data_IF_700853692936
#
_entry.id   IF_700853692936
#
_cell.length_a   1.000
_cell.length_b   1.000
_cell.length_c   1.000
_cell.angle_alpha   90.00
_cell.angle_beta   90.00
_cell.angle_gamma   90.00
#
_symmetry.space_group_name_H-M   'P 1'
#
loop_
_entity.id
_entity.type
_entity.pdbx_description
1 polymer ?
#
# COMPACT_ATOMS: atom_id res chain seq x y z
N UNK A 1 27.73 -5.03 86.03
CA UNK A 1 27.12 -6.26 85.01
C UNK A 1 26.48 -5.93 84.40
N UNK A 2 26.73 -5.31 83.32
CA UNK A 2 25.53 -5.31 81.91
C UNK A 2 26.32 -5.17 80.38
N UNK A 3 26.23 -5.96 79.74
CA UNK A 3 27.04 -5.84 78.27
C UNK A 3 26.12 -5.16 77.23
N UNK A 4 26.48 -3.75 76.79
CA UNK A 4 25.58 -3.60 75.68
C UNK A 4 26.22 -4.05 74.89
N UNK A 5 25.48 -4.49 73.46
CA UNK A 5 25.54 -4.75 72.50
C UNK A 5 25.48 -3.40 71.46
N UNK A 6 26.53 -3.51 70.74
CA UNK A 6 26.34 -1.84 69.39
C UNK A 6 25.88 -2.91 68.37
N UNK A 7 24.59 -2.31 68.00
CA UNK A 7 24.10 -3.20 66.15
C UNK A 7 24.28 -1.41 65.42
N UNK A 8 25.60 -2.14 64.80
CA UNK A 8 25.93 -1.30 63.50
C UNK A 8 24.61 -1.57 62.32
N UNK A 9 24.23 -0.22 61.94
CA UNK A 9 22.94 -0.45 60.84
C UNK A 9 23.79 0.59 59.45
N UNK A 10 24.26 -0.70 58.99
CA UNK A 10 24.41 -0.79 57.39
C UNK A 10 23.90 -0.04 56.17
N UNK A 11 23.65 1.05 56.16
CA UNK A 11 22.89 1.38 55.16
C UNK A 11 23.68 0.83 53.73
N UNK A 12 23.18 -0.04 53.06
CA UNK A 12 22.97 -0.35 52.05
C UNK A 12 22.58 0.08 51.21
N UNK A 13 23.32 1.48 50.09
CA UNK A 13 23.31 2.48 48.73
C UNK A 13 23.28 1.38 47.77
N UNK A 14 21.87 1.07 47.28
CA UNK A 14 21.80 0.21 46.00
C UNK A 14 21.79 0.96 45.40
N UNK A 15 22.69 1.94 44.40
CA UNK A 15 22.73 2.37 43.24
C UNK A 15 21.97 1.40 42.37
N UNK A 16 20.60 1.65 41.86
CA UNK A 16 20.51 0.93 40.57
C UNK A 16 21.13 1.57 39.37
N UNK A 17 22.11 0.74 38.60
CA UNK A 17 21.98 1.41 37.37
C UNK A 17 20.82 1.17 35.87
N UNK A 18 20.09 2.25 35.94
CA UNK A 18 19.06 1.71 35.12
C UNK A 18 20.21 1.55 33.81
N UNK A 19 21.01 0.50 33.49
CA UNK A 19 21.27 0.63 31.98
C UNK A 19 20.17 0.36 30.86
N UNK A 20 20.32 1.49 30.53
CA UNK A 20 19.35 1.44 29.35
C UNK A 20 19.87 0.66 28.26
N UNK A 21 19.39 -0.58 28.11
CA UNK A 21 19.27 -1.91 27.47
C UNK A 21 18.66 -0.84 25.86
N UNK A 22 19.56 -1.08 24.72
CA UNK A 22 19.33 -0.52 23.36
C UNK A 22 18.37 -1.47 22.99
N UNK A 23 17.42 -0.96 22.48
CA UNK A 23 16.31 -1.99 21.61
C UNK A 23 17.09 -2.61 21.04
N UNK A 24 17.57 -4.29 20.85
CA UNK A 24 17.75 -5.36 20.27
C UNK A 24 17.75 -5.10 18.62
N UNK A 25 16.48 -4.49 18.80
CA UNK A 25 16.61 -4.04 17.23
C UNK A 25 17.35 -3.23 16.19
N UNK A 26 17.72 -1.83 16.70
CA UNK A 26 18.11 -1.02 16.69
C UNK A 26 19.98 -1.61 16.50
N UNK A 27 20.22 -1.82 17.66
CA UNK A 27 21.66 -2.51 17.10
C UNK A 27 21.90 -3.77 16.22
N UNK A 28 20.98 -4.32 15.64
CA UNK A 28 20.62 -5.60 14.37
C UNK A 28 20.39 -4.74 13.24
N UNK A 29 20.07 -3.66 13.23
CA UNK A 29 19.92 -2.39 12.42
C UNK A 29 21.70 -1.88 11.32
N UNK A 30 22.15 -1.48 12.96
CA UNK A 30 23.08 -0.94 12.60
C UNK A 30 24.27 -1.89 12.08
N UNK A 31 24.22 -3.30 12.62
CA UNK A 31 25.16 -4.32 11.92
C UNK A 31 25.04 -4.78 10.57
N UNK A 32 23.39 -4.80 10.49
CA UNK A 32 22.83 -4.74 8.79
C UNK A 32 23.26 -4.19 8.14
N UNK A 33 23.57 -2.66 8.45
CA UNK A 33 23.84 -1.27 7.71
C UNK A 33 25.51 -1.66 7.23
N UNK A 34 26.47 -2.30 8.26
CA UNK A 34 28.02 -2.16 7.67
C UNK A 34 27.56 -3.30 6.79
N UNK A 35 27.07 -4.10 6.91
CA UNK A 35 26.96 -5.63 5.70
C UNK A 35 26.80 -4.94 4.31
N UNK A 36 25.99 -4.18 4.36
CA UNK A 36 25.05 -3.80 3.35
C UNK A 36 26.01 -2.74 2.74
N UNK A 37 26.91 -1.73 3.00
CA UNK A 37 27.81 -1.18 2.66
C UNK A 37 28.88 -2.17 2.34
N UNK A 38 29.46 -3.34 2.58
CA UNK A 38 30.28 -4.41 2.05
C UNK A 38 29.65 -4.94 0.87
N UNK A 39 28.48 -4.52 0.39
CA UNK A 39 27.88 -5.28 -1.00
C UNK A 39 27.72 -4.15 -1.74
N UNK A 40 28.32 -2.81 -1.26
CA UNK A 40 28.83 -1.63 -2.06
C UNK A 40 27.17 -0.44 -1.97
N UNK A 41 26.79 -0.54 -0.93
CA UNK A 41 25.56 0.40 -0.38
C UNK A 41 24.24 0.68 -1.62
N UNK A 42 24.11 -0.35 -2.41
CA UNK A 42 23.00 -0.56 -2.95
C UNK A 42 21.61 -1.26 -2.79
N UNK A 43 20.44 -0.52 -3.09
CA UNK A 43 19.26 -1.50 -3.14
C UNK A 43 19.11 -1.64 -4.57
N UNK A 44 18.78 -2.46 -4.90
CA UNK A 44 17.81 -2.38 -5.94
C UNK A 44 16.08 -2.74 -6.35
N UNK A 45 15.45 -2.07 -6.18
CA UNK A 45 13.92 -1.40 -5.64
C UNK A 45 13.08 -2.06 -6.68
N UNK A 46 12.34 -2.77 -7.04
CA UNK A 46 11.43 -2.48 -7.73
C UNK A 46 10.26 -2.66 -7.64
N UNK A 47 9.58 -1.08 -6.93
CA UNK A 47 8.44 -0.46 -6.33
C UNK A 47 7.47 0.05 -7.53
N UNK A 48 6.34 0.13 -7.16
CA UNK A 48 5.03 1.16 -7.54
C UNK A 48 4.69 2.30 -7.72
N UNK A 49 5.73 2.62 -6.26
CA UNK A 49 5.91 4.08 -5.70
C UNK A 49 6.20 5.21 -7.31
N UNK A 50 4.99 5.98 -7.10
CA UNK A 50 5.10 7.13 -8.26
C UNK A 50 6.28 7.78 -7.74
N UNK A 51 7.03 8.22 -8.75
CA UNK A 51 7.91 9.21 -9.38
C UNK A 51 7.76 10.23 -7.67
N UNK A 52 7.00 11.28 -7.66
CA UNK A 52 6.60 12.17 -6.43
C UNK A 52 7.10 11.56 -5.64
N UNK A 53 6.23 10.28 -4.99
CA UNK A 53 6.51 9.52 -3.65
C UNK A 53 7.20 9.17 -3.53
N UNK A 54 8.53 8.44 -4.65
CA UNK A 54 9.91 7.92 -4.45
C UNK A 54 10.75 8.81 -3.69
N UNK A 55 10.17 10.22 -4.71
CA UNK A 55 11.39 11.54 -4.00
C UNK A 55 11.20 11.81 -2.89
N UNK A 56 10.05 11.40 -2.63
CA UNK A 56 10.01 11.84 -1.22
C UNK A 56 9.99 10.98 0.23
N UNK A 57 10.10 9.50 0.19
CA UNK A 57 9.89 8.10 1.00
C UNK A 57 11.48 8.20 0.96
N UNK A 58 11.69 7.48 -0.35
CA UNK A 58 13.36 6.71 -0.59
C UNK A 58 14.65 7.76 0.47
N UNK A 59 14.86 8.87 0.16
CA UNK A 59 15.75 9.81 0.73
C UNK A 59 15.83 9.67 2.07
N UNK A 60 14.38 9.55 3.06
CA UNK A 60 14.06 9.25 4.39
C UNK A 60 14.99 7.89 4.11
N UNK A 61 14.94 6.83 4.03
CA UNK A 61 15.99 5.66 4.01
C UNK A 61 17.43 6.18 3.83
N UNK A 62 17.97 7.04 2.68
CA UNK A 62 19.21 7.23 2.68
C UNK A 62 19.69 8.03 2.84
N UNK A 63 19.23 9.16 4.07
CA UNK A 63 19.19 10.07 5.43
C UNK A 63 19.40 8.70 6.35
N UNK A 64 18.42 8.16 7.00
CA UNK A 64 19.00 6.89 8.31
C UNK A 64 19.81 6.27 7.96
N UNK A 65 20.32 5.85 6.87
CA UNK A 65 21.75 4.87 6.18
C UNK A 65 22.30 5.67 5.43
N UNK A 66 23.35 6.29 6.02
CA UNK A 66 24.52 6.93 5.03
C UNK A 66 25.26 5.88 4.67
N UNK A 67 25.60 6.11 2.86
CA UNK A 67 26.22 5.58 1.95
C UNK A 67 25.28 4.91 1.42
N UNK A 68 23.77 4.14 2.02
CA UNK A 68 22.86 3.75 1.08
C UNK A 68 22.45 4.81 -0.33
N UNK A 69 21.52 3.25 -1.07
CA UNK A 69 21.56 4.52 -2.67
C UNK A 69 20.36 3.14 -2.85
N UNK A 70 19.29 4.17 -3.29
CA UNK A 70 17.92 3.02 -3.47
C UNK A 70 18.02 3.11 -5.45
N UNK A 71 17.92 2.37 -5.89
CA UNK A 71 17.74 1.72 -7.51
C UNK A 71 16.76 2.20 -7.66
N UNK A 72 15.96 2.76 -7.80
CA UNK A 72 14.52 2.78 -7.80
C UNK A 72 13.80 2.25 -9.11
N UNK A 73 13.50 1.27 -9.64
CA UNK A 73 13.39 0.96 -11.23
C UNK A 73 11.52 1.07 -10.88
N UNK A 74 10.79 2.07 -11.38
CA UNK A 74 9.46 2.64 -11.45
C UNK A 74 8.51 1.88 -12.82
N UNK A 75 7.85 1.09 -12.26
CA UNK A 75 6.89 0.46 -13.59
C UNK A 75 5.42 0.47 -12.96
N UNK A 76 4.65 -0.06 -13.56
CA UNK A 76 3.27 -0.56 -13.09
C UNK A 76 3.54 -2.26 -12.88
N UNK A 77 2.55 -2.67 -11.57
CA UNK A 77 2.78 -3.89 -10.98
C UNK A 77 3.24 -5.15 -12.00
N UNK A 78 2.32 -5.15 -12.85
CA UNK A 78 1.85 -5.90 -13.69
C UNK A 78 3.27 -6.00 -14.77
N UNK A 79 3.91 -4.73 -15.42
CA UNK A 79 5.57 -4.91 -16.01
C UNK A 79 6.30 -5.17 -14.77
N UNK A 80 6.21 -5.16 -13.30
CA UNK A 80 7.84 -4.97 -12.59
C UNK A 80 7.45 -6.92 -12.48
N UNK A 81 6.36 -7.29 -12.21
CA UNK A 81 6.51 -8.58 -12.21
C UNK A 81 6.87 -9.50 -13.15
N UNK A 82 6.62 -9.24 -14.62
CA UNK A 82 7.09 -10.07 -15.66
C UNK A 82 8.30 -9.42 -16.07
N UNK A 83 8.90 -8.38 -15.69
CA UNK A 83 10.28 -8.02 -15.85
C UNK A 83 11.21 -9.36 -15.04
N UNK A 84 10.78 -9.48 -13.76
CA UNK A 84 11.33 -9.71 -12.96
C UNK A 84 11.18 -11.46 -13.27
N UNK A 85 10.01 -11.95 -13.84
CA UNK A 85 10.04 -13.58 -14.21
C UNK A 85 10.96 -13.72 -15.24
N UNK A 86 10.74 -12.46 -16.32
CA UNK A 86 11.92 -12.71 -17.50
C UNK A 86 12.95 -12.89 -17.35
N UNK A 87 13.98 -11.94 -16.38
CA UNK A 87 14.88 -11.85 -15.58
C UNK A 87 15.34 -12.69 -15.03
N UNK A 88 14.70 -13.47 -14.27
CA UNK A 88 14.71 -14.78 -13.56
C UNK A 88 14.97 -16.11 -14.56
N UNK A 89 14.29 -16.01 -15.84
CA UNK A 89 14.33 -17.04 -17.05
C UNK A 89 15.39 -17.11 -17.51
N UNK A 90 15.98 -16.17 -17.88
CA UNK A 90 17.05 -15.61 -18.51
C UNK A 90 18.26 -15.74 -17.25
N UNK A 91 18.26 -16.44 -16.27
CA UNK A 91 19.28 -16.59 -15.13
C UNK A 91 19.81 -15.67 -14.82
N UNK A 92 19.43 -14.36 -14.44
CA UNK A 92 19.85 -13.23 -14.01
C UNK A 92 18.30 -12.71 -12.82
N UNK A 93 18.49 -12.77 -11.57
CA UNK A 93 18.20 -11.57 -10.70
C UNK A 93 18.77 -10.19 -10.55
N UNK A 94 17.76 -9.10 -10.35
CA UNK A 94 18.14 -7.82 -10.22
C UNK A 94 17.71 -7.14 -9.79
N UNK A 95 16.51 -7.45 -9.11
CA UNK A 95 15.68 -6.76 -7.85
C UNK A 95 16.28 -7.32 -6.33
N UNK A 96 16.14 -6.44 -5.86
CA UNK A 96 16.60 -6.67 -4.38
C UNK A 96 15.12 -6.83 -3.45
N UNK A 97 14.25 -5.86 -3.36
CA UNK A 97 13.04 -5.86 -3.61
C UNK A 97 12.00 -5.65 -4.10
N UNK A 98 10.83 -6.01 -4.09
CA UNK A 98 9.64 -5.91 -4.50
C UNK A 98 8.69 -5.25 -4.11
N UNK A 99 8.00 -4.22 -4.44
CA UNK A 99 7.06 -3.38 -3.88
C UNK A 99 5.92 -3.20 -4.86
N UNK A 100 4.78 -4.23 -4.87
CA UNK A 100 3.51 -4.06 -5.67
C UNK A 100 2.28 -4.18 -5.20
N UNK A 101 1.65 -4.03 -6.12
CA UNK A 101 0.10 -4.97 -5.96
C UNK A 101 -0.05 -5.98 -5.30
N UNK A 102 -0.66 -6.88 -4.44
CA UNK A 102 -0.89 -7.96 -4.02
C UNK A 102 -0.44 -9.10 -4.94
N UNK A 103 -1.49 -9.46 -5.96
CA UNK A 103 -1.67 -10.18 -6.84
C UNK A 103 -0.81 -10.57 -7.62
N UNK A 104 0.25 -9.49 -7.98
CA UNK A 104 1.37 -9.51 -8.61
C UNK A 104 2.79 -9.81 -8.00
N UNK A 105 2.90 -9.39 -6.56
CA UNK A 105 3.42 -10.12 -5.41
C UNK A 105 3.37 -11.43 -5.52
N UNK A 106 1.97 -12.42 -5.05
CA UNK A 106 1.34 -13.52 -5.35
C UNK A 106 2.51 -14.21 -6.66
N UNK A 107 2.13 -13.94 -7.87
CA UNK A 107 2.55 -13.98 -8.86
C UNK A 107 4.06 -14.59 -8.79
N UNK A 108 5.06 -13.63 -8.64
CA UNK A 108 6.81 -13.74 -8.18
C UNK A 108 6.86 -14.59 -7.56
N UNK A 109 6.09 -14.47 -6.25
CA UNK A 109 6.20 -15.67 -5.14
C UNK A 109 5.81 -16.85 -5.80
N UNK A 110 4.80 -17.46 -7.03
CA UNK A 110 4.57 -18.40 -7.55
C UNK A 110 5.58 -19.30 -8.35
N UNK A 111 6.31 -17.86 -8.88
CA UNK A 111 7.70 -18.36 -9.82
C UNK A 111 8.57 -19.08 -8.78
N UNK A 112 9.09 -18.59 -7.60
CA UNK A 112 9.72 -18.97 -6.16
C UNK A 112 11.02 -17.99 -6.46
N UNK A 113 10.46 -16.65 -7.15
CA UNK A 113 11.72 -15.66 -7.42
C UNK A 113 11.31 -14.81 -5.89
N UNK A 114 10.79 -15.07 -4.32
CA UNK A 114 11.30 -14.74 -3.51
C UNK A 114 11.55 -15.59 -2.02
N UNK A 115 11.80 -15.16 -1.10
CA UNK A 115 12.51 -16.08 -0.20
C UNK A 115 11.44 -15.73 1.03
N UNK A 116 11.19 -16.81 1.86
CA UNK A 116 10.03 -16.92 2.65
C UNK A 116 10.83 -16.71 3.98
N UNK A 117 10.52 -15.42 4.38
CA UNK A 117 10.96 -14.34 5.12
C UNK A 117 10.31 -13.28 5.39
N UNK A 118 10.02 -13.34 6.71
CA UNK A 118 9.36 -11.60 7.19
C UNK A 118 10.50 -11.00 8.18
N UNK A 119 10.52 -9.64 7.42
CA UNK A 119 11.31 -8.66 8.90
C UNK A 119 10.52 -8.92 10.42
N UNK A 120 11.10 -8.53 11.32
CA UNK A 120 10.83 -8.71 12.86
C UNK A 120 9.89 -7.82 13.26
N UNK A 121 9.92 -6.69 12.44
CA UNK A 121 9.01 -6.02 12.52
C UNK A 121 7.41 -6.26 12.22
N UNK A 122 7.79 -7.35 11.03
CA UNK A 122 6.20 -8.10 10.80
C UNK A 122 5.16 -8.35 12.13
N UNK A 123 5.86 -8.76 13.18
CA UNK A 123 5.45 -9.09 14.02
C UNK A 123 4.06 -7.89 14.95
N UNK A 124 4.08 -6.65 14.41
CA UNK A 124 3.19 -5.49 14.70
C UNK A 124 2.09 -5.38 13.86
N UNK A 125 1.97 -5.95 12.93
CA UNK A 125 1.74 -6.01 11.72
C UNK A 125 0.18 -7.27 11.98
N UNK A 126 -1.30 -6.73 11.64
CA UNK A 126 -2.68 -7.72 11.33
C UNK A 126 -2.50 -9.09 11.02
N UNK A 127 -2.85 -9.59 11.03
CA UNK A 127 -2.79 -11.11 10.19
C UNK A 127 -2.87 -11.22 9.07
N UNK A 128 -3.91 -10.38 8.58
CA UNK A 128 -4.32 -10.24 7.14
C UNK A 128 -3.54 -9.42 6.18
N UNK A 129 -2.58 -8.64 6.76
CA UNK A 129 -1.61 -8.12 6.24
C UNK A 129 -0.41 -8.46 5.86
N UNK A 130 -0.26 -10.07 6.44
CA UNK A 130 1.12 -10.63 6.02
C UNK A 130 0.78 -11.75 5.28
N UNK A 131 1.76 -12.37 4.77
CA UNK A 131 2.21 -13.84 4.94
C UNK A 131 2.98 -14.71 5.04
N UNK A 132 3.79 -15.39 4.28
CA UNK A 132 4.99 -16.28 4.73
C UNK A 132 5.91 -15.54 4.43
N UNK A 133 6.40 -14.95 3.35
CA UNK A 133 6.86 -14.42 2.38
C UNK A 133 6.82 -12.70 1.33
N UNK A 134 5.27 -11.94 2.09
CA UNK A 134 4.94 -10.80 1.55
C UNK A 134 4.34 -10.00 3.10
N UNK A 135 4.55 -8.86 2.67
CA UNK A 135 4.39 -7.99 4.31
C UNK A 135 3.50 -6.73 3.52
N UNK A 136 2.72 -6.26 3.75
CA UNK A 136 1.76 -5.13 3.54
C UNK A 136 2.60 -3.67 3.61
N UNK A 137 3.48 -3.33 2.58
CA UNK A 137 4.02 -2.09 2.60
C UNK A 137 3.26 -0.66 2.81
N UNK A 138 1.97 -0.34 1.89
CA UNK A 138 1.05 0.51 2.12
C UNK A 138 0.16 0.11 1.28
N UNK A 139 -1.49 0.66 1.77
CA UNK A 139 -2.41 0.48 1.22
C UNK A 139 -3.14 1.81 0.39
N UNK A 140 -3.81 1.15 -0.57
CA UNK A 140 -4.38 2.36 -1.66
C UNK A 140 -5.70 2.28 -1.05
N UNK A 141 -6.47 3.25 -1.28
CA UNK A 141 -8.43 3.18 -1.01
C UNK A 141 -8.44 3.39 -2.27
N UNK A 142 -9.25 2.99 -2.91
CA UNK A 142 -10.11 2.78 -4.24
C UNK A 142 -11.58 3.26 -3.36
N UNK A 143 -12.01 4.66 -3.85
CA UNK A 143 -12.99 5.26 -3.59
C UNK A 143 -13.95 6.26 -4.80
N UNK A 144 -14.41 6.97 -4.33
CA UNK A 144 -15.09 7.67 -5.87
C UNK A 144 -15.13 9.29 -5.40
N UNK A 145 -14.47 9.97 -6.73
CA UNK A 145 -14.76 11.26 -6.44
C UNK A 145 -15.28 12.07 -8.23
N UNK A 146 -16.04 13.20 -7.12
CA UNK A 146 -16.48 14.06 -8.12
C UNK A 146 -16.58 15.39 -8.26
N UNK A 147 -16.55 16.27 -9.47
CA UNK A 147 -16.64 17.74 -9.40
C UNK A 147 -17.91 18.27 -9.20
N UNK A 148 -17.38 19.08 -7.75
CA UNK A 148 -18.57 20.03 -7.59
C UNK A 148 -18.76 20.87 -7.84
N UNK A 149 -18.56 21.42 -9.35
CA UNK A 149 -19.61 22.54 -9.93
C UNK A 149 -20.54 21.63 -11.01
N UNK A 150 -20.03 20.71 -11.33
CA UNK A 150 -21.06 19.42 -11.78
C UNK A 150 -21.99 18.49 -11.45
N UNK A 151 -21.53 18.30 -10.08
CA UNK A 151 -22.56 17.69 -9.29
C UNK A 151 -23.05 18.36 -7.80
N UNK A 152 -24.42 18.80 -8.16
CA UNK A 152 -24.72 19.13 -7.10
C UNK A 152 -24.89 18.76 -5.61
N UNK A 153 -24.86 19.20 -4.50
CA UNK A 153 -24.68 19.06 -3.35
C UNK A 153 -25.99 17.54 -2.39
N UNK A 154 -26.94 17.78 -3.02
CA UNK A 154 -27.87 17.11 -3.07
C UNK A 154 -28.07 15.10 -3.79
N UNK A 155 -26.91 15.41 -4.85
CA UNK A 155 -26.85 14.27 -5.69
C UNK A 155 -25.44 13.68 -5.64
N UNK A 156 -24.82 14.28 -4.71
CA UNK A 156 -23.45 13.87 -4.13
C UNK A 156 -23.37 12.11 -4.05
N UNK A 157 -22.60 11.21 -4.35
CA UNK A 157 -22.55 9.83 -4.02
C UNK A 157 -22.21 9.41 -2.55
N UNK A 158 -22.77 8.92 -2.16
CA UNK A 158 -22.66 8.34 -0.46
C UNK A 158 -22.28 6.66 -0.23
N UNK A 159 -22.40 6.22 -1.73
CA UNK A 159 -21.96 4.98 -2.05
C UNK A 159 -21.60 4.46 -3.40
N UNK A 160 -21.08 3.31 -3.08
CA UNK A 160 -20.91 3.02 -4.79
C UNK A 160 -21.96 2.92 -5.61
N UNK A 161 -23.16 2.21 -5.08
CA UNK A 161 -24.43 1.50 -5.60
C UNK A 161 -25.11 2.96 -6.30
N UNK A 162 -24.87 4.12 -5.59
CA UNK A 162 -25.39 5.63 -6.14
C UNK A 162 -25.02 5.57 -7.77
N UNK A 163 -23.84 4.70 -8.26
CA UNK A 163 -23.28 5.35 -9.65
C UNK A 163 -24.48 4.11 -10.47
N UNK A 164 -24.94 3.35 -9.98
CA UNK A 164 -25.95 3.02 -11.01
C UNK A 164 -27.28 3.27 -11.17
N UNK A 165 -27.23 4.34 -11.11
CA UNK A 165 -28.77 5.28 -11.03
C UNK A 165 -28.49 5.98 -12.48
N UNK A 166 -29.49 5.87 -13.27
CA UNK A 166 -29.19 6.34 -14.58
C UNK A 166 -29.16 8.17 -15.23
N UNK A 167 -29.17 9.02 -13.85
CA UNK A 167 -28.58 9.82 -13.55
C UNK A 167 -27.26 9.91 -13.79
N UNK A 168 -26.69 9.17 -13.72
CA UNK A 168 -24.91 9.48 -14.48
C UNK A 168 -24.93 8.85 -15.47
N UNK A 169 -25.55 8.30 -16.30
CA UNK A 169 -25.19 8.01 -17.68
C UNK A 169 -24.36 9.24 -18.86
N UNK A 170 -23.24 8.84 -19.49
CA UNK A 170 -22.84 9.66 -19.88
C UNK A 170 -21.39 10.51 -19.07
N UNK A 171 -21.52 10.36 -17.94
CA UNK A 171 -20.93 11.07 -16.78
C UNK A 171 -19.95 10.72 -15.81
N UNK A 172 -19.59 9.38 -15.92
CA UNK A 172 -18.62 8.34 -15.20
C UNK A 172 -17.28 8.33 -16.32
N UNK A 173 -16.17 8.38 -15.16
CA UNK A 173 -15.13 7.99 -15.75
C UNK A 173 -14.35 6.52 -15.09
N UNK A 174 -14.32 6.01 -15.06
CA UNK A 174 -13.12 4.73 -14.13
C UNK A 174 -11.62 4.32 -14.93
N UNK A 175 -11.09 3.60 -13.90
CA UNK A 175 -9.83 2.86 -14.36
C UNK A 175 -9.96 1.66 -14.73
N UNK A 176 -9.42 0.73 -16.02
CA UNK A 176 -10.01 -0.24 -16.51
C UNK A 176 -9.49 -1.72 -16.30
N UNK A 177 -8.82 -1.05 -15.02
CA UNK A 177 -7.79 -2.77 -14.55
C UNK A 177 -9.00 -2.42 -12.49
N UNK A 178 -9.05 -1.89 -12.36
CA UNK A 178 -10.15 -1.87 -10.52
C UNK A 178 -10.88 -2.90 -10.89
N UNK A 179 -10.55 -4.08 -11.03
CA UNK A 179 -11.37 -5.20 -10.87
C UNK A 179 -11.61 -5.10 -9.11
N UNK A 180 -10.65 -4.92 -8.22
CA UNK A 180 -10.64 -4.90 -6.92
C UNK A 180 -12.33 -4.10 -6.55
N UNK A 181 -12.78 -3.17 -7.33
CA UNK A 181 -14.25 -2.90 -6.94
C UNK A 181 -15.44 -3.98 -6.76
N UNK A 182 -15.32 -4.57 -7.92
CA UNK A 182 -16.00 -5.82 -8.36
C UNK A 182 -15.87 -6.86 -7.08
N UNK A 183 -14.44 -7.26 -6.77
CA UNK A 183 -14.52 -8.22 -5.82
C UNK A 183 -14.95 -7.61 -4.20
N UNK A 184 -14.06 -6.09 -3.71
CA UNK A 184 -14.86 -5.79 -2.62
C UNK A 184 -16.18 -5.90 -2.53
N UNK A 185 -16.93 -5.30 -3.25
CA UNK A 185 -18.13 -5.56 -3.37
C UNK A 185 -19.15 -6.71 -3.18
N UNK A 186 -18.69 -7.70 -4.04
CA UNK A 186 -18.96 -8.74 -3.82
C UNK A 186 -18.60 -9.89 -2.55
N UNK A 187 -17.77 -9.41 -2.14
CA UNK A 187 -17.03 -10.19 -0.65
C UNK A 187 -17.65 -9.40 0.15
N UNK A 188 -17.45 -7.81 0.60
CA UNK A 188 -17.70 -7.51 1.75
C UNK A 188 -19.28 -7.20 1.73
N UNK A 189 -19.72 -5.89 0.54
CA UNK A 189 -21.00 -5.48 0.71
C UNK A 189 -21.70 -6.26 0.32
N UNK A 190 -22.15 -6.61 -1.07
CA UNK A 190 -23.59 -7.63 -1.34
C UNK A 190 -23.43 -9.15 -0.71
N UNK A 191 -21.93 -9.96 -0.24
CA UNK A 191 -21.84 -10.44 -0.21
C UNK A 191 -22.69 -11.90 -0.69
N UNK A 192 -22.36 -11.22 -1.97
CA UNK A 192 -23.11 -12.47 -3.23
C UNK A 192 -22.89 -11.88 -4.50
N UNK A 193 -22.04 -12.46 -5.32
CA UNK A 193 -21.65 -12.33 -6.87
C UNK A 193 -22.46 -12.24 -7.54
N UNK A 194 -24.09 -12.96 -7.72
CA UNK A 194 -25.33 -12.52 -8.25
C UNK A 194 -25.78 -10.96 -8.06
N UNK A 195 -25.70 -10.27 -6.87
CA UNK A 195 -25.94 -9.08 -6.34
C UNK A 195 -25.14 -8.40 -7.27
N UNK A 196 -23.54 -8.09 -7.27
CA UNK A 196 -22.48 -7.44 -7.28
C UNK A 196 -22.49 -7.71 -9.18
N UNK A 197 -22.43 -8.48 -9.28
CA UNK A 197 -22.76 -8.85 -11.13
C UNK A 197 -23.66 -7.62 -11.37
N UNK A 198 -25.08 -8.09 -10.97
CA UNK A 198 -26.20 -7.17 -11.40
C UNK A 198 -25.88 -5.76 -11.32
N UNK A 199 -25.20 -5.53 -9.72
CA UNK A 199 -24.44 -3.66 -10.17
C UNK A 199 -23.82 -3.44 -11.22
N UNK A 200 -22.80 -4.38 -11.30
CA UNK A 200 -22.02 -4.05 -12.25
C UNK A 200 -22.74 -3.76 -13.97
N UNK A 201 -23.58 -4.59 -14.01
CA UNK A 201 -24.62 -4.47 -15.16
C UNK A 201 -24.94 -3.60 -15.12
N UNK A 202 -25.50 -2.69 -14.11
CA UNK A 202 -26.63 -1.45 -14.48
C UNK A 202 -25.58 -0.68 -14.62
N UNK A 203 -24.78 -0.05 -13.49
CA UNK A 203 -22.91 0.24 -13.51
C UNK A 203 -22.47 0.61 -15.00
N UNK A 204 -22.60 -0.71 -15.99
CA UNK A 204 -22.24 -0.21 -17.15
C UNK A 204 -23.27 0.54 -18.20
N UNK A 205 -24.49 -0.12 -18.18
CA UNK A 205 -25.68 0.80 -18.68
C UNK A 205 -25.24 2.43 -18.20
N UNK A 206 -24.14 3.21 -17.64
CA UNK A 206 -24.42 4.35 -17.68
C UNK A 206 -23.51 5.01 -18.61
N UNK A 207 -22.84 4.06 -19.49
CA UNK A 207 -21.72 4.49 -20.67
C UNK A 207 -20.26 4.94 -20.22
N UNK A 208 -20.31 3.76 -18.63
CA UNK A 208 -19.01 4.68 -17.95
C UNK A 208 -17.44 4.81 -19.16
N UNK A 209 -16.59 6.00 -19.01
CA UNK A 209 -15.55 6.01 -20.13
C UNK A 209 -14.37 5.41 -19.27
N UNK A 210 -13.40 5.13 -19.92
CA UNK A 210 -11.98 4.18 -19.39
C UNK A 210 -10.68 4.82 -19.74
N UNK A 211 -10.01 5.34 -18.73
CA UNK A 211 -8.74 5.78 -19.02
C UNK A 211 -7.72 5.16 -17.40
N UNK A 212 -6.56 4.81 -18.52
CA UNK A 212 -5.62 4.09 -17.66
C UNK A 212 -4.23 5.58 -16.71
N UNK A 213 -4.72 5.41 -15.38
CA UNK A 213 -3.87 6.46 -14.65
C UNK A 213 -4.58 6.89 -13.43
N UNK A 214 -4.72 6.73 -12.88
CA UNK A 214 -5.61 7.27 -11.58
C UNK A 214 -5.08 8.85 -11.18
N UNK A 215 -4.06 9.58 -11.37
CA UNK A 215 -3.85 11.10 -11.27
C UNK A 215 -3.99 11.81 -12.58
N UNK A 216 -4.36 10.75 -14.04
CA UNK A 216 -5.17 11.18 -15.07
C UNK A 216 -6.48 11.43 -14.65
N UNK A 217 -7.11 10.39 -14.13
CA UNK A 217 -8.76 10.63 -13.98
C UNK A 217 -8.55 11.66 -12.88
N UNK A 218 -8.34 11.88 -11.74
CA UNK A 218 -8.14 13.20 -11.19
C UNK A 218 -8.46 14.72 -11.67
N UNK A 219 -7.19 14.80 -12.64
CA UNK A 219 -6.56 16.02 -13.86
C UNK A 219 -7.89 15.44 -14.67
N UNK A 220 -8.93 14.98 -14.84
CA UNK A 220 -9.66 14.81 -15.77
C UNK A 220 -11.27 15.25 -14.62
N UNK A 221 -11.23 14.89 -13.46
CA UNK A 221 -12.42 15.80 -12.93
C UNK A 221 -11.90 17.18 -12.17
N UNK A 222 -10.81 17.74 -12.41
CA UNK A 222 -10.06 19.00 -11.91
C UNK A 222 -10.98 19.85 -12.93
N UNK A 223 -10.47 19.23 -14.31
CA UNK A 223 -10.60 20.12 -15.72
C UNK A 223 -12.43 19.88 -16.01
N UNK A 224 -13.18 19.29 -15.15
CA UNK A 224 -14.22 19.44 -15.69
C UNK A 224 -15.12 18.66 -16.71
N UNK A 225 -13.92 17.79 -17.34
CA UNK A 225 -14.46 16.65 -18.87
C UNK A 225 -15.16 15.39 -17.81
N UNK A 226 -15.59 14.94 -16.84
CA UNK A 226 -15.67 14.13 -16.16
C UNK A 226 -17.02 14.75 -14.86
N UNK A 227 -18.06 14.54 -14.49
CA UNK A 227 -18.61 14.46 -13.78
C UNK A 227 -18.57 14.01 -12.29
N UNK A 228 -17.98 12.60 -12.55
CA UNK A 228 -17.44 11.59 -11.13
C UNK A 228 -16.99 10.44 -11.83
N UNK A 229 -16.12 9.71 -11.18
CA UNK A 229 -14.83 8.93 -11.53
C UNK A 229 -15.12 7.72 -10.06
N UNK A 230 -15.84 6.91 -10.80
CA UNK A 230 -15.83 5.42 -9.87
C UNK A 230 -15.28 4.81 -9.08
N UNK A 231 -14.31 4.60 -9.56
CA UNK A 231 -12.78 4.31 -9.35
C UNK A 231 -11.93 5.10 -9.28
N UNK A 232 -11.47 5.82 -7.87
CA UNK A 232 -10.53 6.85 -8.33
C UNK A 232 -10.15 6.58 -6.50
N UNK A 233 -8.59 6.92 -6.36
CA UNK A 233 -7.53 6.84 -5.78
C UNK A 233 -7.55 7.79 -4.62
N UNK A 234 -7.96 7.71 -3.19
CA UNK A 234 -8.53 8.33 -2.22
C UNK A 234 -7.27 9.45 -1.92
N UNK A 235 -5.82 9.20 -2.09
CA UNK A 235 -5.36 10.36 -1.94
C UNK A 235 -4.51 11.30 -2.74
N UNK A 236 -5.13 10.55 -4.07
CA UNK A 236 -5.08 12.27 -5.01
C UNK A 236 -6.01 13.46 -4.83
N UNK A 237 -6.90 13.25 -3.62
CA UNK A 237 -8.06 14.22 -4.05
C UNK A 237 -7.48 15.33 -2.54
N UNK A 238 -7.01 15.12 -1.50
CA UNK A 238 -7.45 16.53 -0.54
C UNK A 238 -5.87 17.29 -0.79
N UNK A 239 -4.88 16.98 -1.39
CA UNK A 239 -4.10 18.02 -1.71
C UNK A 239 -4.53 19.07 -2.47
N UNK A 240 -5.31 18.69 -3.35
CA UNK A 240 -6.07 19.39 -5.22
C UNK A 240 -7.07 19.89 -4.49
N UNK A 241 -7.67 19.26 -3.30
CA UNK A 241 -8.97 20.55 -2.76
C UNK A 241 -8.27 21.46 -2.16
N UNK A 242 -7.61 21.35 -1.04
CA UNK A 242 -6.74 22.23 -0.78
C UNK A 242 -6.11 23.51 -1.24
N UNK A 243 -5.76 23.10 -2.59
CA UNK A 243 -5.42 24.42 -3.90
C UNK A 243 -6.59 24.63 -3.95
N UNK A 244 -7.43 24.32 -4.11
CA UNK A 244 -8.63 25.39 -4.30
C UNK A 244 -9.62 24.25 -5.70
N UNK A 245 -8.97 23.11 -5.68
CA UNK A 245 -9.74 21.85 -7.17
C UNK A 245 -11.17 21.85 -6.74
N UNK A 246 -12.71 22.07 -7.62
CA UNK A 246 -13.28 21.88 -7.44
C UNK A 246 -14.20 20.41 -7.31
N UNK A 247 -13.42 19.98 -6.50
CA UNK A 247 -13.65 18.52 -6.01
C UNK A 247 -14.26 17.97 -4.52
N UNK A 248 -15.29 16.61 -4.80
CA UNK A 248 -15.23 16.39 -3.47
C UNK A 248 -14.65 14.64 -3.77
N UNK A 249 -14.94 14.13 -2.26
CA UNK A 249 -14.70 12.79 -2.65
C UNK A 249 -15.17 11.59 -1.61
N UNK A 250 -15.86 10.37 -1.82
CA UNK A 250 -16.27 9.23 -0.92
C UNK A 250 -15.71 8.80 0.48
N UNK A 251 -15.78 9.35 1.44
CA UNK A 251 -15.81 8.75 2.28
C UNK A 251 -16.37 8.01 3.75
N UNK A 252 -17.70 7.70 3.47
CA UNK A 252 -17.88 6.69 3.98
C UNK A 252 -18.12 5.38 3.57
N UNK A 253 -17.53 4.87 2.48
CA UNK A 253 -16.72 3.51 2.02
C UNK A 253 -15.61 3.66 1.02
N UNK A 254 -15.00 2.50 0.62
CA UNK A 254 -13.99 2.22 -0.20
C UNK A 254 -13.20 1.00 -0.24
N UNK A 255 -12.63 0.71 -1.16
CA UNK A 255 -11.80 -1.02 -1.39
C UNK A 255 -10.31 -0.08 -0.92
N UNK A 256 -10.21 -1.44 0.23
CA UNK A 256 -8.58 -1.18 0.29
C UNK A 256 -7.80 -2.01 -0.03
N UNK A 257 -6.68 -1.78 -1.02
CA UNK A 257 -6.13 -2.71 -1.79
C UNK A 257 -4.68 -2.77 -0.82
N UNK A 258 -3.96 -3.76 -0.97
CA UNK A 258 -2.54 -3.80 -0.37
C UNK A 258 -1.42 -3.73 -1.31
N UNK A 259 -0.39 -3.01 -1.18
CA UNK A 259 0.75 -2.93 -2.17
C UNK A 259 1.49 -3.57 -0.88
N UNK A 260 2.35 -4.93 -1.23
CA UNK A 260 3.04 -5.82 -0.57
C UNK A 260 4.20 -5.72 -1.18
N UNK A 261 6.00 -5.55 -0.16
CA UNK A 261 6.55 -5.80 0.28
C UNK A 261 7.48 -7.13 0.16
N UNK A 262 8.00 -8.00 -0.64
CA UNK A 262 8.84 -9.78 -0.77
C UNK A 262 10.80 -9.18 -1.04
N UNK A 263 10.61 -9.86 -0.11
CA UNK A 263 12.04 -10.39 -0.42
C UNK A 263 12.57 -11.31 -1.47
N UNK A 264 13.72 -10.37 -2.29
CA UNK A 264 13.70 -11.14 -3.69
C UNK A 264 14.72 -12.30 -3.63
N UNK A 265 14.85 -13.61 -4.08
CA UNK A 265 15.54 -14.66 -3.61
C UNK A 265 16.43 -14.67 -4.47
N UNK A 266 17.44 -14.65 -4.14
CA UNK A 266 18.99 -14.86 -4.85
C UNK A 266 18.95 -12.90 -5.06
N UNK A 267 18.94 -12.50 -4.32
CA UNK A 267 19.39 -10.99 -4.33
C UNK A 267 20.86 -10.34 -4.78
N UNK A 268 20.86 -9.28 -5.47
CA UNK A 268 22.53 -9.33 -5.52
C UNK A 268 23.24 -8.23 -4.17
N UNK A 269 22.06 -7.71 -3.88
CA UNK A 269 22.60 -6.79 -2.65
C UNK A 269 22.15 -7.56 -1.29
N UNK A 270 21.91 -8.89 -0.24
CA UNK A 270 20.76 -9.58 0.57
C UNK A 270 20.70 -8.94 1.57
N UNK A 271 22.09 -8.10 2.45
CA UNK A 271 21.83 -7.09 3.79
C UNK A 271 21.09 -6.05 3.17
N UNK A 272 21.68 -5.17 1.83
CA UNK A 272 20.68 -4.31 1.44
C UNK A 272 19.55 -4.29 1.63
N UNK A 273 19.08 -5.02 0.76
CA UNK A 273 16.85 -6.06 0.90
C UNK A 273 16.74 -5.82 1.80
N UNK A 274 17.38 -6.40 2.62
CA UNK A 274 17.35 -6.55 4.52
C UNK A 274 17.06 -5.60 5.23
N UNK A 275 18.20 -4.77 4.89
CA UNK A 275 17.90 -3.13 5.54
C UNK A 275 16.69 -3.06 4.88
N UNK A 276 16.78 -2.64 3.82
CA UNK A 276 15.29 -1.62 3.11
C UNK A 276 13.86 -2.13 3.89
N UNK A 277 13.75 -3.65 3.25
CA UNK A 277 12.82 -4.25 3.74
C UNK A 277 12.37 -3.98 5.45
N UNK A 278 13.21 -4.41 6.07
CA UNK A 278 12.98 -3.90 7.64
C UNK A 278 12.89 -2.33 7.76
N UNK A 279 13.57 -1.75 7.27
CA UNK A 279 13.17 -0.11 7.65
C UNK A 279 11.67 -0.17 6.83
N UNK A 280 11.31 0.08 5.98
CA UNK A 280 10.02 0.18 5.01
C UNK A 280 9.05 -0.65 6.27
N UNK A 281 9.29 -1.58 6.55
CA UNK A 281 7.92 -2.01 7.89
C UNK A 281 8.37 -1.85 9.30
N UNK A 282 9.43 -0.50 9.36
CA UNK A 282 9.02 -0.51 10.85
C UNK A 282 8.30 0.96 10.90
N UNK A 283 7.88 1.43 11.86
CA UNK A 283 7.25 2.62 12.48
C UNK A 283 7.62 3.62 11.66
N UNK A 284 9.08 4.13 11.47
CA UNK A 284 10.23 5.19 11.06
C UNK A 284 9.71 5.39 9.37
N UNK A 285 10.43 3.99 8.76
CA UNK A 285 9.63 4.19 7.68
C UNK A 285 7.91 3.96 7.27
N UNK A 286 7.43 3.49 7.59
CA UNK A 286 6.04 3.97 7.76
C UNK A 286 5.54 5.28 7.73
N UNK A 287 6.08 5.93 8.84
CA UNK A 287 5.80 7.10 9.02
C UNK A 287 6.62 7.93 7.68
N UNK A 288 7.70 7.74 7.04
CA UNK A 288 8.07 8.31 5.82
C UNK A 288 6.84 7.88 4.64
N UNK A 289 6.10 6.71 4.60
CA UNK A 289 5.44 5.98 3.31
C UNK A 289 4.06 7.09 3.84
N UNK A 290 3.69 7.61 4.87
CA UNK A 290 2.46 8.42 5.80
C UNK A 290 2.38 10.28 4.89
N UNK A 291 4.17 10.36 4.98
CA UNK A 291 4.20 11.54 5.15
C UNK A 291 4.48 12.10 3.34
N UNK A 292 4.62 10.83 2.66
CA UNK A 292 4.47 10.63 1.26
C UNK A 292 2.60 10.48 0.66
N UNK A 293 2.18 10.38 1.53
CA UNK A 293 0.73 10.45 1.17
C UNK A 293 0.23 9.20 0.76
N UNK A 294 1.13 8.20 1.41
CA UNK A 294 0.22 6.47 1.47
C UNK A 294 -0.33 5.85 2.69
N UNK A 295 -1.20 5.50 2.51
CA UNK A 295 -1.99 4.93 3.88
C UNK A 295 -1.39 3.59 4.32
N UNK A 296 -0.35 3.99 5.90
CA UNK A 296 0.59 3.11 6.50
C UNK A 296 -0.24 1.68 7.10
N UNK A 297 -0.45 0.64 6.55
CA UNK A 297 -0.66 -0.73 7.67
C UNK A 297 0.19 -1.03 8.74
N UNK A 298 0.92 -0.01 8.95
CA UNK A 298 1.91 -0.45 10.38
C UNK A 298 0.50 0.35 11.73
N UNK A 299 0.05 -0.32 12.94
CA UNK A 299 -1.02 -0.07 13.99
C UNK A 299 -0.82 1.26 14.61
N UNK A 300 0.44 1.35 14.64
CA UNK A 300 0.91 2.53 15.10
C UNK A 300 1.52 3.95 14.89
N UNK A 301 0.77 4.25 13.33
CA UNK A 301 0.98 5.10 12.28
C UNK A 301 0.09 5.73 11.57
N UNK A 302 -0.25 6.55 11.51
CA UNK A 302 -1.66 7.17 10.91
C UNK A 302 -1.51 7.64 9.62
N UNK A 303 -2.16 7.69 8.78
CA UNK A 303 -2.10 8.51 7.49
C UNK A 303 -2.37 9.89 8.06
N UNK A 304 -1.19 11.13 7.07
CA UNK A 304 -1.41 11.96 7.38
C UNK A 304 -3.06 13.10 6.85
N UNK A 305 -3.54 12.41 5.86
CA UNK A 305 -4.59 12.87 4.93
C UNK A 305 -5.98 11.93 6.11
N UNK A 306 -6.83 12.74 5.92
CA UNK A 306 -8.40 12.17 6.14
C UNK A 306 -8.80 11.45 4.96
N UNK A 307 -8.13 10.33 4.56
CA UNK A 307 -8.33 9.32 3.06
C UNK A 307 -9.07 8.17 4.04
N UNK A 308 -9.17 7.78 4.93
CA UNK A 308 -9.81 6.15 5.60
C UNK A 308 -11.51 6.39 5.69
N UNK A 309 -12.06 5.19 4.75
CA UNK A 309 -13.80 5.80 4.48
C UNK A 309 -14.32 4.96 5.77
N UNK A 310 -15.80 5.61 6.31
CA UNK A 310 -16.03 5.06 7.39
C UNK A 310 -16.04 3.47 7.26
N UNK A 311 -16.50 2.72 6.09
CA UNK A 311 -16.57 1.56 5.90
C UNK A 311 -15.55 1.08 4.64
N UNK A 312 -14.35 0.17 4.81
CA UNK A 312 -13.62 -0.45 4.24
C UNK A 312 -13.63 -2.34 4.28
N UNK A 313 -13.60 -2.27 2.82
CA UNK A 313 -13.82 -3.59 1.80
C UNK A 313 -12.17 -3.63 2.14
N UNK A 314 -11.75 -4.66 2.96
CA UNK A 314 -10.46 -5.25 2.25
C UNK A 314 -10.37 -6.32 1.51
N UNK A 315 -9.38 -6.23 0.14
CA UNK A 315 -8.77 -6.97 -0.70
C UNK A 315 -7.02 -7.58 -0.10
N UNK A 316 -7.54 -8.76 0.46
CA UNK A 316 -6.45 -9.67 0.83
C UNK A 316 -6.65 -11.15 0.04
N UNK A 317 -5.81 -11.74 1.02
CA UNK A 317 -5.30 -13.05 -0.27
C UNK A 317 -6.49 -13.87 -0.35
N UNK A 318 -7.15 -13.79 0.50
CA UNK A 318 -8.81 -14.84 0.53
C UNK A 318 -9.52 -14.06 -0.36
N UNK A 319 -9.77 -12.84 -0.86
CA UNK A 319 -10.58 -12.24 -1.85
C UNK A 319 -9.84 -12.37 -3.38
N UNK A 320 -8.56 -12.05 -3.42
CA UNK A 320 -7.91 -12.40 -4.77
C UNK A 320 -7.74 -13.49 -5.49
N UNK A 321 -8.11 -14.61 -4.49
CA UNK A 321 -8.41 -16.50 -4.83
C UNK A 321 -9.04 -16.30 -5.92
N UNK A 322 -10.22 -15.66 -6.28
CA UNK A 322 -10.81 -15.50 -7.70
C UNK A 322 -10.97 -14.95 -8.68
N UNK A 323 -9.35 -13.99 -8.40
CA UNK A 323 -9.14 -13.00 -9.64
C UNK A 323 -10.03 -13.13 -10.68
N UNK A 324 -9.58 -14.15 -11.18
CA UNK A 324 -9.23 -14.81 -12.67
C UNK A 324 -11.15 -14.39 -13.18
N UNK A 325 -12.03 -14.95 -12.24
CA UNK A 325 -13.45 -14.81 -12.43
C UNK A 325 -14.15 -13.82 -12.59
N UNK A 326 -13.60 -12.82 -11.38
CA UNK A 326 -14.13 -11.55 -11.56
C UNK A 326 -13.88 -10.37 -12.71
N UNK A 327 -12.09 -10.38 -12.95
CA UNK A 327 -11.46 -10.07 -14.20
C UNK A 327 -12.23 -9.89 -15.45
N UNK A 328 -12.85 -11.40 -15.43
CA UNK A 328 -13.46 -12.17 -16.78
C UNK A 328 -14.89 -10.99 -16.91
N UNK A 329 -15.94 -11.38 -15.87
CA UNK A 329 -16.39 -11.03 -15.41
C UNK A 329 -16.48 -9.17 -16.04
N UNK A 330 -15.23 -8.62 -15.59
CA UNK A 330 -15.40 -7.14 -15.82
C UNK A 330 -15.07 -6.80 -16.79
N UNK A 331 -14.25 -7.64 -17.36
CA UNK A 331 -13.82 -7.25 -18.59
C UNK A 331 -14.91 -7.80 -19.98
N UNK A 332 -15.60 -8.54 -19.91
CA UNK A 332 -17.01 -8.67 -20.46
C UNK A 332 -18.29 -7.93 -20.24
N UNK A 333 -18.43 -7.34 -19.24
CA UNK A 333 -19.63 -6.25 -18.98
C UNK A 333 -19.30 -5.25 -19.24
N UNK A 334 -18.08 -4.77 -19.43
CA UNK A 334 -17.49 -3.32 -19.52
C UNK A 334 -16.94 -3.27 -21.46
N UNK A 335 -16.91 -4.37 -21.83
CA UNK A 335 -16.22 -4.74 -23.32
C UNK A 335 -14.76 -4.43 -23.26
N UNK A 336 -13.74 -4.13 -22.21
CA UNK A 336 -12.57 -3.98 -22.00
C UNK A 336 -11.57 -5.25 -23.18
N UNK A 337 -10.45 -4.97 -23.37
CA UNK A 337 -9.64 -5.80 -23.94
C UNK A 337 -8.42 -6.31 -23.82
#
# INVERSE_FOLDING_TARGET
MNRLSKIAFGAFILLALMMKTPIAGAQALDELHKLALKEGGTVNFYGTLAQINAERILPVFEKRFPGMKVNHVDATADKLAARAITEARGGRVLADVFQMALENVLQVIDQKLAVNWLPPEAAAYPANLKGPNWLAADMVIITSSWNTNLVKKEDEPKQFDDFADPKWKGKLIAEPRDVELLIGLARHKFKSDEKAFDFLRRLAANNIEFHKGHSELAEFLVAGQAAACVTCYAHHYPSRIRKGAPLGFMLTEGIATITADALAKDAPHPNGAQLFYRWSASEEGQKAYAAGGRLPPHPKVEPVEKIRPATLYPIGTAEIKDWKKYETVWKETFKLR
#
